data_IF_114966634712
#
_entry.id   IF_114966634712
#
_cell.length_a   1.000
_cell.length_b   1.000
_cell.length_c   1.000
_cell.angle_alpha   90.00
_cell.angle_beta   90.00
_cell.angle_gamma   90.00
#
_symmetry.space_group_name_H-M   'P 1'
#
loop_
_entity.id
_entity.type
_entity.pdbx_description
1 polymer ?
#
# COMPACT_ATOMS: atom_id res chain seq x y z
N UNK A 1 -2.83 20.86 -23.96
CA UNK A 1 -2.95 19.14 -23.13
C UNK A 1 -2.54 19.65 -21.85
N UNK A 2 -3.51 19.57 -20.90
CA UNK A 2 -2.83 20.23 -19.67
C UNK A 2 -1.89 19.43 -19.10
N UNK A 3 -1.24 19.79 -17.77
CA UNK A 3 0.01 18.73 -17.44
C UNK A 3 -1.07 17.55 -17.19
N UNK A 4 -2.20 17.48 -16.50
CA UNK A 4 -3.54 16.26 -16.12
C UNK A 4 -3.22 14.61 -17.34
N UNK A 5 -3.11 15.41 -18.76
CA UNK A 5 -3.14 14.66 -19.77
C UNK A 5 -2.05 13.40 -19.62
N UNK A 6 -0.81 13.83 -18.85
CA UNK A 6 0.79 13.20 -19.12
C UNK A 6 0.37 11.66 -17.93
N UNK A 7 0.07 12.01 -16.64
CA UNK A 7 -0.40 11.26 -15.53
C UNK A 7 -1.19 10.32 -16.32
N UNK A 8 -0.81 8.44 -15.87
CA UNK A 8 -1.28 7.59 -16.53
C UNK A 8 -1.42 6.68 -14.89
N UNK A 9 -2.80 6.95 -14.81
CA UNK A 9 -3.75 6.77 -13.59
C UNK A 9 -5.18 6.03 -14.23
N UNK A 10 -5.09 5.05 -13.28
CA UNK A 10 -6.57 4.27 -13.59
C UNK A 10 -7.63 5.68 -13.58
N UNK A 11 -8.99 5.46 -14.13
CA UNK A 11 -9.64 6.68 -14.61
C UNK A 11 -10.39 7.04 -13.09
N UNK A 12 -10.81 6.14 -12.33
CA UNK A 12 -11.84 6.57 -11.14
C UNK A 12 -10.71 7.30 -10.14
N UNK A 13 -9.42 7.03 -9.83
CA UNK A 13 -8.63 7.36 -9.18
C UNK A 13 -8.09 8.91 -9.84
N UNK A 14 -7.63 8.82 -10.99
CA UNK A 14 -7.55 10.24 -12.09
C UNK A 14 -8.45 11.04 -11.66
N UNK A 15 -10.01 10.91 -11.98
CA UNK A 15 -10.93 11.71 -11.90
C UNK A 15 -11.11 12.20 -10.23
N UNK A 16 -11.13 11.36 -9.20
CA UNK A 16 -11.47 11.48 -7.60
C UNK A 16 -9.59 12.72 -7.36
N UNK A 17 -8.60 12.42 -7.76
CA UNK A 17 -7.47 12.69 -7.51
C UNK A 17 -6.86 14.15 -7.87
N UNK A 18 -7.67 14.47 -8.99
CA UNK A 18 -7.59 15.47 -10.09
C UNK A 18 -6.84 17.03 -9.63
N UNK A 19 -7.84 17.59 -8.89
CA UNK A 19 -7.20 18.60 -8.20
C UNK A 19 -6.11 18.21 -7.23
N UNK A 20 -5.46 17.30 -6.68
CA UNK A 20 -4.45 17.37 -5.73
C UNK A 20 -3.35 16.88 -6.62
N UNK A 21 -3.16 16.90 -7.89
CA UNK A 21 -2.08 16.57 -8.88
C UNK A 21 -1.46 18.17 -9.32
N UNK A 22 -3.16 19.30 -8.89
CA UNK A 22 -2.39 20.57 -9.00
C UNK A 22 -1.97 21.21 -8.20
N UNK A 23 -2.09 20.38 -6.92
CA UNK A 23 -1.35 21.29 -5.34
C UNK A 23 0.23 21.82 -6.21
N UNK A 24 0.83 22.72 -4.87
CA UNK A 24 1.82 22.99 -5.40
C UNK A 24 2.66 22.61 -4.95
N UNK A 25 2.78 21.64 -3.84
CA UNK A 25 3.26 20.60 -3.28
C UNK A 25 3.60 18.96 -4.31
N UNK A 26 2.80 19.14 -5.04
CA UNK A 26 3.26 17.95 -5.75
C UNK A 26 4.01 18.00 -7.01
N UNK A 27 3.80 19.62 -7.68
CA UNK A 27 4.94 20.22 -8.13
C UNK A 27 6.17 20.39 -8.31
N UNK A 28 6.69 20.54 -6.34
CA UNK A 28 7.81 20.55 -5.85
C UNK A 28 8.10 19.23 -6.06
N UNK A 29 7.26 18.08 -5.78
CA UNK A 29 7.86 16.75 -5.68
C UNK A 29 8.20 16.33 -7.66
N UNK A 30 7.33 16.62 -7.86
CA UNK A 30 7.76 16.10 -9.49
C UNK A 30 9.33 17.37 -9.72
N UNK A 31 9.32 18.31 -9.31
CA UNK A 31 10.89 18.52 -9.78
C UNK A 31 11.66 18.08 -9.04
N UNK A 32 11.27 18.08 -7.87
CA UNK A 32 12.20 16.89 -6.82
C UNK A 32 13.15 15.59 -7.31
N UNK A 33 11.59 15.27 -7.74
CA UNK A 33 12.24 13.74 -8.41
C UNK A 33 13.10 13.84 -9.99
N UNK A 34 12.51 14.67 -10.47
CA UNK A 34 13.37 15.39 -11.89
C UNK A 34 14.78 15.37 -11.65
N UNK A 35 15.13 16.12 -10.69
CA UNK A 35 16.36 16.66 -9.77
C UNK A 35 17.44 15.19 -9.84
N UNK A 36 16.60 14.39 -9.09
CA UNK A 36 17.05 13.19 -8.50
C UNK A 36 17.77 12.27 -9.50
N UNK A 37 16.87 12.29 -10.19
CA UNK A 37 16.67 11.24 -12.17
C UNK A 37 18.20 12.15 -13.02
N UNK A 38 17.74 13.44 -13.02
CA UNK A 38 19.13 14.11 -13.96
C UNK A 38 20.61 13.56 -12.87
N UNK A 39 20.36 13.32 -11.99
CA UNK A 39 21.74 13.38 -10.71
C UNK A 39 22.34 12.02 -11.14
N UNK A 40 21.66 11.03 -11.99
CA UNK A 40 22.08 9.38 -12.04
C UNK A 40 21.58 8.74 -10.71
N UNK A 41 20.64 9.10 -9.75
CA UNK A 41 20.19 8.57 -8.78
C UNK A 41 19.08 7.06 -9.52
N UNK A 42 19.50 5.96 -8.89
CA UNK A 42 18.36 4.90 -8.80
C UNK A 42 17.65 5.17 -7.83
N UNK A 43 15.92 5.31 -8.55
CA UNK A 43 14.66 5.47 -7.75
C UNK A 43 13.87 4.20 -7.91
N UNK A 44 13.54 3.72 -6.86
CA UNK A 44 12.77 2.43 -6.62
C UNK A 44 11.35 2.75 -6.68
N UNK A 45 9.90 2.76 -6.91
CA UNK A 45 10.06 1.31 -8.05
C UNK A 45 10.31 2.43 -9.38
N UNK A 46 10.38 1.51 -10.10
CA UNK A 46 10.42 2.39 -11.61
C UNK A 46 9.39 3.05 -12.21
N UNK A 47 9.41 4.44 -12.82
CA UNK A 47 8.18 5.17 -12.42
C UNK A 47 6.92 5.17 -13.40
N UNK A 48 7.21 3.86 -13.76
CA UNK A 48 5.52 3.60 -14.57
C UNK A 48 4.88 2.46 -12.92
N UNK A 49 5.50 2.12 -12.49
CA UNK A 49 4.99 1.42 -10.92
C UNK A 49 4.83 2.27 -10.37
N UNK A 50 5.38 3.47 -10.03
CA UNK A 50 4.84 4.32 -8.78
C UNK A 50 3.61 4.38 -8.40
N UNK A 51 2.69 4.46 -9.07
CA UNK A 51 1.12 4.13 -9.20
C UNK A 51 0.69 3.08 -9.02
N UNK A 52 1.46 2.26 -9.02
CA UNK A 52 0.88 0.30 -9.12
C UNK A 52 -0.21 -0.15 -8.05
N UNK A 53 -0.18 0.78 -6.99
CA UNK A 53 -1.28 0.35 -6.23
C UNK A 53 -2.95 0.60 -6.73
N UNK A 54 -2.81 2.21 -7.17
CA UNK A 54 -4.29 2.71 -7.33
C UNK A 54 -4.40 1.87 -8.97
N UNK A 55 -3.17 2.33 -9.63
CA UNK A 55 -3.44 1.09 -10.72
C UNK A 55 -4.25 -0.89 -10.73
N UNK A 56 -4.10 -1.06 -9.88
CA UNK A 56 -4.27 -2.24 -9.75
C UNK A 56 -5.12 -2.42 -8.88
N UNK A 57 -5.85 -1.09 -8.30
CA UNK A 57 -6.80 -1.80 -7.39
C UNK A 57 -8.04 0.03 -7.75
N UNK A 58 -8.47 -0.42 -8.67
CA UNK A 58 -9.63 0.96 -9.13
C UNK A 58 -10.75 1.23 -7.61
N UNK A 59 -10.75 2.63 -7.85
CA UNK A 59 -11.31 3.28 -6.73
C UNK A 59 -12.31 2.50 -5.91
N UNK A 60 -13.47 2.21 -6.80
CA UNK A 60 -14.91 1.42 -6.41
C UNK A 60 -14.87 0.09 -6.08
N UNK A 61 -13.79 -0.49 -6.28
CA UNK A 61 -12.95 -2.26 -6.00
C UNK A 61 -12.43 -1.99 -4.92
N UNK A 62 -12.28 -0.57 -4.18
CA UNK A 62 -11.21 -1.17 -2.68
C UNK A 62 -12.07 -1.56 -1.82
N UNK A 63 -11.60 -2.44 -1.06
CA UNK A 63 -12.15 -3.71 0.22
C UNK A 63 -11.32 -3.08 1.36
N UNK A 64 -10.29 -3.75 1.33
CA UNK A 64 -9.32 -3.39 2.58
C UNK A 64 -8.10 -2.29 2.21
N UNK A 65 -7.91 -1.83 3.11
CA UNK A 65 -6.34 -0.99 2.21
C UNK A 65 -5.30 -1.11 3.61
N UNK A 66 -4.12 -1.43 2.88
CA UNK A 66 -3.23 -2.02 4.13
C UNK A 66 -1.80 -0.70 3.72
N UNK A 67 -1.42 0.08 4.96
CA UNK A 67 -0.32 0.95 4.83
C UNK A 67 0.80 0.57 5.08
N UNK A 68 1.63 0.67 4.41
CA UNK A 68 3.56 0.62 4.39
C UNK A 68 3.97 2.07 4.60
N UNK A 69 5.24 1.78 5.10
CA UNK A 69 6.14 3.22 5.35
C UNK A 69 6.37 3.56 3.56
N UNK A 70 7.76 3.01 3.21
CA UNK A 70 8.32 3.13 1.72
C UNK A 70 8.84 2.21 0.77
N UNK A 71 8.93 2.30 0.19
CA UNK A 71 8.83 0.96 -0.79
C UNK A 71 10.16 0.32 -0.33
N UNK A 72 10.47 -0.97 -0.84
CA UNK A 72 12.08 -1.58 -0.53
C UNK A 72 13.08 -0.97 -1.60
N UNK A 73 14.04 -0.73 -1.29
CA UNK A 73 15.26 -0.12 -1.45
C UNK A 73 16.09 -0.89 -2.50
N UNK A 74 16.10 -2.34 -2.65
CA UNK A 74 16.56 -2.90 -3.17
C UNK A 74 16.55 -3.14 -4.76
N UNK A 75 17.82 -3.73 -5.74
CA UNK A 75 17.26 -3.71 -7.36
C UNK A 75 15.94 -4.98 -7.64
N UNK A 76 15.19 -4.60 -8.20
CA UNK A 76 13.73 -5.39 -9.00
C UNK A 76 13.05 -5.97 -8.01
N UNK A 77 13.47 -5.49 -6.73
CA UNK A 77 12.12 -5.94 -5.12
C UNK A 77 10.79 -4.75 -5.63
N UNK A 78 11.07 -3.44 -4.90
CA UNK A 78 9.67 -2.45 -5.02
C UNK A 78 9.22 -2.86 -6.62
N UNK A 79 7.88 -2.38 -6.53
CA UNK A 79 6.75 -2.99 -7.97
C UNK A 79 5.66 -1.92 -7.60
N UNK A 80 5.81 -0.76 -6.48
CA UNK A 80 4.93 0.33 -6.23
C UNK A 80 3.48 -0.65 -5.49
N UNK A 81 3.76 -1.48 -4.80
CA UNK A 81 2.45 -2.16 -3.96
C UNK A 81 3.59 -2.17 -2.31
N UNK A 82 2.87 -1.95 -1.30
CA UNK A 82 3.72 -2.18 0.03
C UNK A 82 3.68 -3.62 0.30
N UNK A 83 5.07 -3.84 1.16
CA UNK A 83 4.46 -5.24 0.97
C UNK A 83 5.22 -6.03 0.53
N UNK A 84 4.80 -5.96 -0.91
CA UNK A 84 5.08 -6.99 -1.96
C UNK A 84 6.30 -6.72 -2.67
N UNK A 85 6.67 -7.95 -3.20
CA UNK A 85 7.90 -7.90 -3.97
C UNK A 85 7.75 -8.76 -5.17
N UNK A 86 8.53 -8.41 -6.44
CA UNK A 86 8.94 -9.58 -8.21
C UNK A 86 9.16 -10.52 -7.88
N UNK A 87 8.35 -11.86 -8.38
CA UNK A 87 8.67 -12.36 -8.74
C UNK A 87 10.42 -12.91 -8.69
N UNK A 88 10.57 -14.13 -8.31
CA UNK A 88 12.40 -14.29 -8.29
C UNK A 88 13.00 -13.65 -6.81
N UNK A 89 12.53 -12.94 -6.58
CA UNK A 89 13.20 -11.86 -5.12
C UNK A 89 12.76 -13.02 -3.80
N UNK A 90 13.33 -12.85 -2.97
CA UNK A 90 13.29 -13.40 -1.48
C UNK A 90 12.33 -12.64 -0.94
N UNK A 91 11.45 -13.07 -0.22
CA UNK A 91 10.47 -12.61 0.48
C UNK A 91 10.79 -11.77 1.67
N UNK A 92 11.10 -10.39 1.84
CA UNK A 92 11.41 -9.54 2.80
C UNK A 92 10.94 -10.45 4.34
N UNK A 93 11.75 -10.00 5.49
CA UNK A 93 11.61 -10.37 6.83
C UNK A 93 10.43 -10.05 7.41
N UNK A 94 9.46 -9.12 6.95
CA UNK A 94 8.64 -8.00 7.38
C UNK A 94 7.57 -9.45 6.43
N UNK A 95 7.66 -9.41 5.23
CA UNK A 95 6.49 -10.35 4.60
C UNK A 95 6.54 -11.76 5.14
N UNK A 96 7.51 -12.26 5.25
CA UNK A 96 7.63 -13.37 5.99
C UNK A 96 6.97 -13.41 7.03
N UNK A 97 7.06 -12.69 8.12
CA UNK A 97 6.09 -12.81 8.92
C UNK A 97 4.42 -12.19 9.02
N UNK A 98 3.78 -11.61 7.76
CA UNK A 98 2.85 -11.47 7.25
C UNK A 98 2.41 -12.70 6.78
N UNK A 99 3.37 -13.73 6.26
CA UNK A 99 2.57 -15.26 5.85
C UNK A 99 2.76 -16.24 7.19
N UNK A 100 3.62 -15.94 8.22
CA UNK A 100 3.74 -16.34 9.47
C UNK A 100 2.32 -16.48 10.41
N UNK A 101 1.69 -15.10 9.98
CA UNK A 101 0.46 -14.44 10.70
C UNK A 101 -1.14 -15.29 9.59
N UNK A 102 -0.88 -15.24 8.06
CA UNK A 102 -2.06 -16.18 7.73
C UNK A 102 -1.67 -17.62 7.52
N UNK A 103 -0.58 -18.07 8.03
CA UNK A 103 -1.11 -19.21 8.24
C UNK A 103 -1.38 -19.35 9.75
N UNK A 104 -0.76 -18.97 10.61
CA UNK A 104 -2.07 -18.47 11.86
C UNK A 104 -2.88 -18.73 12.25
N UNK A 105 -3.44 -17.52 11.24
CA UNK A 105 -5.06 -17.06 11.58
C UNK A 105 -5.82 -18.28 10.32
N UNK A 106 -5.56 -18.41 9.24
CA UNK A 106 -6.01 -18.66 8.22
C UNK A 106 -5.81 -20.15 7.61
N UNK A 107 -4.79 -20.81 8.14
CA UNK A 107 -4.11 -22.05 8.43
C UNK A 107 -3.71 -22.20 6.31
N UNK A 108 -3.48 -21.26 5.99
CA UNK A 108 -2.82 -20.84 4.26
C UNK A 108 -1.42 -21.09 4.37
N UNK A 109 -0.67 -21.93 3.77
CA UNK A 109 0.46 -22.71 3.28
C UNK A 109 0.90 -21.01 3.17
N UNK A 110 2.68 -20.91 3.26
CA UNK A 110 3.74 -20.02 3.12
C UNK A 110 3.96 -20.38 1.42
N UNK A 111 3.93 -19.25 0.58
CA UNK A 111 4.17 -19.13 -0.84
C UNK A 111 5.69 -19.15 -0.51
N UNK A 112 6.12 -19.23 -2.20
CA UNK A 112 7.49 -19.76 -2.49
C UNK A 112 7.89 -18.13 -2.74
N UNK A 113 6.86 -17.27 -2.76
CA UNK A 113 7.37 -16.01 -3.67
C UNK A 113 6.61 -14.55 -2.70
N UNK A 114 7.04 -13.77 -2.88
CA UNK A 114 6.42 -12.64 -2.61
C UNK A 114 5.88 -11.61 -2.80
N UNK A 115 5.40 -11.84 -4.15
CA UNK A 115 4.39 -11.12 -5.33
C UNK A 115 2.79 -10.87 -4.75
N UNK A 116 2.24 -9.94 -4.05
CA UNK A 116 1.23 -9.73 -3.82
C UNK A 116 -0.06 -8.77 -4.85
N UNK A 117 0.19 -9.18 -5.91
CA UNK A 117 -0.64 -8.63 -7.06
C UNK A 117 -1.77 -9.01 -6.66
N UNK A 118 -1.96 -10.66 -7.00
CA UNK A 118 -3.26 -11.27 -6.55
C UNK A 118 -4.25 -10.21 -5.64
N UNK A 119 -3.58 -9.88 -4.54
CA UNK A 119 -4.25 -9.31 -3.86
C UNK A 119 -5.34 -8.22 -4.33
N UNK A 120 -4.37 -7.08 -5.07
CA UNK A 120 -4.23 -5.97 -4.85
C UNK A 120 -5.78 -6.02 -5.99
N UNK A 121 -5.89 -6.91 -6.79
CA UNK A 121 -7.16 -7.68 -8.28
C UNK A 121 -8.22 -7.64 -7.24
N UNK A 122 -8.26 -8.39 -6.12
CA UNK A 122 -9.61 -8.55 -5.42
C UNK A 122 -10.05 -6.80 -4.34
N UNK A 123 -9.16 -6.28 -4.43
CA UNK A 123 -9.84 -5.07 -4.23
C UNK A 123 -8.55 -4.79 -2.38
N UNK A 124 -7.76 -5.17 -2.58
CA UNK A 124 -6.67 -4.83 -1.52
C UNK A 124 -5.59 -3.43 -2.04
N UNK A 125 -5.98 -2.03 -1.52
CA UNK A 125 -5.24 -1.00 -1.71
C UNK A 125 -3.38 -1.55 -1.06
N UNK A 126 -2.84 -1.84 -1.33
CA UNK A 126 -1.57 -2.04 -1.23
C UNK A 126 -0.62 -0.67 -1.08
N UNK A 127 -0.91 0.27 -0.04
CA UNK A 127 -0.26 1.55 -0.33
C UNK A 127 0.95 2.02 0.67
N UNK A 128 1.96 2.43 -0.34
CA UNK A 128 2.81 2.95 1.17
C UNK A 128 2.80 4.72 0.80
N UNK A 129 2.75 4.84 2.22
CA UNK A 129 2.81 6.54 2.27
C UNK A 129 3.98 7.81 1.87
N UNK A 130 5.36 7.14 1.42
CA UNK A 130 5.99 7.48 0.62
C UNK A 130 6.34 6.63 -0.73
N UNK A 131 6.36 6.85 -2.29
CA UNK A 131 5.71 6.10 -3.26
C UNK A 131 7.06 5.83 -4.27
N UNK A 132 7.93 6.67 -3.55
CA UNK A 132 9.22 6.26 -4.05
C UNK A 132 10.92 6.47 -3.30
N UNK A 133 11.55 5.26 -3.79
CA UNK A 133 13.00 5.56 -2.32
C UNK A 133 14.44 5.53 -3.46
N UNK A 134 15.29 5.99 -2.94
CA UNK A 134 16.53 6.13 -3.27
C UNK A 134 17.56 4.45 -3.41
N UNK A 135 17.97 3.77 -4.40
CA UNK A 135 18.68 2.29 -3.74
C UNK A 135 19.29 2.37 -2.75
N UNK A 136 19.03 1.54 -2.21
CA UNK A 136 20.11 1.41 -0.85
C UNK A 136 20.03 2.43 0.40
N UNK A 137 19.33 3.91 0.39
CA UNK A 137 18.75 4.77 1.10
C UNK A 137 17.55 4.84 1.48
N UNK A 138 17.01 3.85 2.96
CA UNK A 138 15.67 4.19 3.12
C UNK A 138 15.37 5.03 3.67
N UNK A 139 13.70 5.79 3.63
CA UNK A 139 13.33 7.04 4.06
C UNK A 139 14.02 8.03 3.04
N UNK A 140 14.73 7.71 1.88
CA UNK A 140 15.24 8.99 1.61
C UNK A 140 14.61 10.06 0.80
N UNK A 141 13.52 9.52 0.34
CA UNK A 141 12.29 10.86 0.01
C UNK A 141 11.23 10.40 1.08
N UNK A 142 11.31 10.79 2.01
CA UNK A 142 10.18 11.05 3.20
C UNK A 142 10.72 12.59 3.38
N UNK A 143 9.03 13.24 3.98
CA UNK A 143 9.28 14.42 3.69
C UNK A 143 9.17 15.34 2.48
N UNK A 144 9.22 14.23 1.19
CA UNK A 144 9.40 15.18 -0.03
C UNK A 144 8.11 15.75 -0.92
N UNK A 145 6.90 15.40 -0.42
CA UNK A 145 5.74 15.49 -0.80
C UNK A 145 4.71 14.30 -0.59
N UNK A 146 5.60 13.17 -0.80
CA UNK A 146 4.81 11.62 -0.83
C UNK A 146 3.22 11.66 0.20
N UNK A 147 3.88 11.83 1.42
CA UNK A 147 2.68 11.76 2.52
C UNK A 147 1.35 12.69 2.56
N UNK A 148 1.66 13.90 1.66
CA UNK A 148 0.20 14.77 1.51
C UNK A 148 -0.31 13.45 0.58
N UNK A 149 -0.04 13.55 -0.60
CA UNK A 149 -0.69 12.93 -1.29
C UNK A 149 -1.49 11.77 -1.12
N UNK A 150 -0.51 10.43 -0.46
CA UNK A 150 -1.00 9.35 0.67
C UNK A 150 -2.20 10.06 1.50
N UNK A 151 -2.22 11.20 1.91
CA UNK A 151 -3.39 11.32 3.37
C UNK A 151 -4.57 11.51 2.12
N UNK A 152 -4.37 12.23 1.27
CA UNK A 152 -5.57 12.58 0.59
C UNK A 152 -5.62 11.41 -0.06
N UNK A 153 -5.40 10.08 -0.77
CA UNK A 153 -5.82 9.34 -1.50
C UNK A 153 -6.64 8.09 -0.10
N UNK A 154 -6.15 8.46 1.04
CA UNK A 154 -7.01 7.66 2.07
C UNK A 154 -8.24 8.29 2.82
N UNK A 155 -8.16 9.68 2.78
CA UNK A 155 -9.15 10.50 2.63
C UNK A 155 -10.27 10.43 1.39
N UNK A 156 -10.00 10.15 0.47
CA UNK A 156 -10.92 9.93 -0.82
C UNK A 156 -11.27 8.21 -0.60
N UNK A 157 -10.48 7.42 -0.12
CA UNK A 157 -10.96 5.86 -0.05
C UNK A 157 -12.18 6.25 1.15
N UNK A 158 -11.57 6.47 2.31
CA UNK A 158 -12.97 6.80 3.11
C UNK A 158 -14.26 7.55 3.49
N UNK A 159 -13.88 8.30 2.07
CA UNK A 159 -15.16 9.08 1.71
C UNK A 159 -15.83 8.29 0.56
N UNK A 160 -15.49 7.98 -0.07
CA UNK A 160 -16.62 7.21 -1.26
C UNK A 160 -17.03 6.48 -1.07
N UNK A 161 -16.78 4.72 -0.09
CA UNK A 161 -18.09 4.22 0.44
C UNK A 161 -17.63 3.19 1.69
N UNK A 162 -18.73 2.98 2.16
CA UNK A 162 -18.60 2.65 3.91
C UNK A 162 -18.14 1.35 3.40
N UNK A 163 -17.66 0.60 4.81
CA UNK A 163 -17.65 -0.86 4.91
C UNK A 163 -16.51 -1.25 4.58
N UNK A 164 -15.53 -1.02 4.39
CA UNK A 164 -14.17 -0.76 4.19
C UNK A 164 -13.08 -1.19 5.31
N UNK A 165 -12.15 -2.40 5.09
CA UNK A 165 -11.01 -2.25 6.12
C UNK A 165 -9.70 -1.82 6.42
N UNK A 166 -9.46 -1.30 7.29
CA UNK A 166 -7.97 -0.53 7.28
C UNK A 166 -6.85 -1.54 8.48
N UNK A 167 -5.93 -1.75 7.20
CA UNK A 167 -5.30 -2.42 8.70
C UNK A 167 -3.59 -1.90 8.31
N UNK A 168 -3.66 -0.98 10.04
CA UNK A 168 -3.30 -0.10 10.09
C UNK A 168 -1.83 -0.95 10.96
N UNK A 169 -0.31 -1.49 10.32
CA UNK A 169 0.52 -1.90 10.94
C UNK A 169 1.94 -1.29 11.62
N UNK A 170 1.92 -0.96 13.01
CA UNK A 170 2.70 0.11 13.21
C UNK A 170 2.39 1.65 13.29
N UNK A 171 3.11 2.28 14.66
CA UNK A 171 3.07 3.56 14.83
C UNK A 171 2.76 4.56 13.69
N UNK A 172 3.39 4.58 12.60
CA UNK A 172 3.54 5.43 11.11
C UNK A 172 2.29 4.94 10.49
N UNK A 173 1.29 3.54 10.42
CA UNK A 173 0.15 3.68 9.50
C UNK A 173 -1.16 3.97 10.68
N UNK A 174 -0.91 3.37 12.02
CA UNK A 174 -1.88 3.87 13.44
C UNK A 174 -1.74 5.46 13.56
N UNK A 175 -0.93 6.74 12.85
CA UNK A 175 -1.18 7.80 12.85
C UNK A 175 -2.40 8.67 11.88
N UNK A 176 -2.43 7.94 10.91
CA UNK A 176 -3.24 7.52 9.62
C UNK A 176 -4.35 7.72 9.89
N UNK A 177 -4.82 7.03 11.29
CA UNK A 177 -6.08 6.69 11.86
C UNK A 177 -7.02 7.66 12.10
N UNK A 178 -6.60 9.44 12.20
CA UNK A 178 -7.46 10.74 11.80
C UNK A 178 -8.11 10.99 10.79
N UNK A 179 -7.45 10.14 9.77
CA UNK A 179 -8.26 10.28 8.12
C UNK A 179 -9.09 9.21 8.03
N UNK A 180 -9.39 8.84 8.55
CA UNK A 180 -10.60 7.72 8.49
C UNK A 180 -11.91 7.68 9.47
N UNK A 181 -13.01 7.77 8.70
CA UNK A 181 -14.29 7.60 9.44
C UNK A 181 -14.23 6.13 10.20
N UNK A 182 -14.00 5.89 11.15
CA UNK A 182 -14.25 5.11 11.80
C UNK A 182 -15.29 4.46 12.21
N UNK A 183 -16.72 5.37 11.77
CA UNK A 183 -18.23 5.14 11.94
C UNK A 183 -18.45 4.31 10.84
N UNK A 184 -17.69 4.08 9.76
CA UNK A 184 -18.26 3.97 8.36
C UNK A 184 -17.33 2.66 8.33
N UNK A 185 -16.19 2.57 8.69
CA UNK A 185 -15.49 1.35 8.36
C UNK A 185 -14.59 0.64 9.42
N UNK A 186 -13.89 -0.56 9.38
CA UNK A 186 -13.26 -1.37 10.30
C UNK A 186 -11.92 -0.86 10.28
N UNK A 187 -11.53 0.00 11.47
CA UNK A 187 -10.05 -0.40 11.74
C UNK A 187 -9.04 -0.96 12.38
N UNK A 188 -7.92 -1.79 12.10
CA UNK A 188 -7.55 -2.56 13.10
C UNK A 188 -6.32 -2.36 12.98
N UNK A 189 -5.97 -2.00 14.35
CA UNK A 189 -4.27 -2.17 14.40
C UNK A 189 -3.41 -2.77 14.95
N UNK A 190 -2.34 -3.20 14.68
CA UNK A 190 -1.11 -3.78 15.51
C UNK A 190 0.11 -3.14 15.42
N UNK A 191 1.13 -4.14 15.72
CA UNK A 191 2.85 -3.70 15.67
C UNK A 191 2.98 -3.97 14.21
N UNK A 192 3.98 -3.47 14.14
CA UNK A 192 4.51 -3.43 12.55
C UNK A 192 5.37 -5.27 12.69
N UNK A 193 4.50 -5.71 11.39
CA UNK A 193 5.37 -7.35 11.09
C UNK A 193 6.87 -7.22 10.92
N UNK A 194 7.74 -6.21 11.29
CA UNK A 194 9.34 -6.65 10.88
C UNK A 194 10.04 -6.97 12.34
N UNK A 195 10.61 -7.90 11.93
CA UNK A 195 11.74 -8.60 13.32
C UNK A 195 11.68 -7.93 14.80
N UNK A 196 11.47 -6.71 14.79
CA UNK A 196 11.71 -5.47 16.25
C UNK A 196 10.41 -5.53 16.53
N UNK A 197 9.48 -6.07 15.95
CA UNK A 197 7.82 -6.09 16.36
C UNK A 197 7.16 -6.87 16.32
N UNK A 198 7.17 -8.57 15.51
CA UNK A 198 6.23 -8.71 15.01
C UNK A 198 5.63 -9.75 16.49
N UNK A 199 6.49 -10.04 17.11
CA UNK A 199 6.27 -10.98 18.30
C UNK A 199 5.84 -10.27 19.47
N UNK A 200 5.45 -8.79 19.49
CA UNK A 200 5.01 -8.69 20.50
C UNK A 200 3.28 -7.57 20.12
N UNK A 201 2.86 -8.69 19.47
CA UNK A 201 1.25 -8.46 19.13
C UNK A 201 1.40 -8.58 17.73
N UNK A 202 1.75 -8.38 16.60
CA UNK A 202 1.23 -8.90 14.99
C UNK A 202 1.27 -10.45 14.64
N UNK A 203 2.07 -11.26 15.51
CA UNK A 203 1.60 -12.39 15.19
C UNK A 203 1.00 -12.95 16.68
N UNK A 204 -0.05 -13.36 16.19
CA UNK A 204 -2.00 -13.59 16.67
C UNK A 204 -2.59 -12.36 16.49
N UNK A 205 -2.75 -11.62 15.73
CA UNK A 205 -3.77 -10.24 16.05
C UNK A 205 -4.94 -11.19 14.81
N UNK A 206 -4.49 -11.68 14.40
CA UNK A 206 -6.06 -12.16 13.81
C UNK A 206 -6.82 -11.55 12.80
N UNK A 207 -6.32 -10.30 11.69
CA UNK A 207 -6.69 -9.78 11.25
C UNK A 207 -7.39 -9.90 9.82
N UNK A 208 -6.64 -11.03 9.25
CA UNK A 208 -6.96 -11.79 7.97
C UNK A 208 -8.54 -11.98 8.26
N UNK A 209 -8.71 -13.03 8.60
CA UNK A 209 -9.86 -13.77 9.42
C UNK A 209 -10.96 -12.44 9.97
N UNK A 210 -10.84 -11.54 10.30
CA UNK A 210 -11.47 -10.10 11.20
C UNK A 210 -11.75 -9.67 9.86
N UNK A 211 -10.93 -9.29 9.00
CA UNK A 211 -11.19 -8.77 7.70
C UNK A 211 -12.86 -9.56 6.87
N UNK A 212 -11.86 -10.58 6.46
CA UNK A 212 -13.00 -11.46 5.81
C UNK A 212 -14.26 -11.35 6.65
N UNK A 213 -14.50 -11.64 8.16
CA UNK A 213 -15.84 -12.10 8.37
C UNK A 213 -16.51 -10.46 8.58
N UNK A 214 -15.93 -9.43 8.47
CA UNK A 214 -16.28 -8.11 8.14
C UNK A 214 -17.09 -7.92 6.83
N UNK A 215 -16.52 -8.01 5.98
CA UNK A 215 -16.99 -7.98 4.56
C UNK A 215 -18.03 -8.75 4.55
N UNK A 216 -17.91 -10.28 4.71
CA UNK A 216 -19.06 -11.29 4.55
C UNK A 216 -20.59 -10.12 5.42
N UNK A 217 -19.98 -9.86 6.31
CA UNK A 217 -21.19 -9.09 7.33
C UNK A 217 -21.80 -8.05 6.54
N UNK A 218 -21.30 -7.19 5.64
CA UNK A 218 -21.68 -6.26 4.90
C UNK A 218 -21.97 -6.46 3.46
N UNK A 219 -22.14 -8.41 3.00
CA UNK A 219 -22.55 -8.61 2.01
C UNK A 219 -21.56 -8.51 1.04
N UNK A 220 -20.33 -8.29 1.17
CA UNK A 220 -18.96 -8.12 0.52
C UNK A 220 -18.03 -9.34 0.55
N UNK A 221 -18.02 -9.93 -0.83
CA UNK A 221 -17.09 -11.11 -0.83
C UNK A 221 -16.14 -10.91 -0.33
N UNK A 222 -15.38 -12.09 0.45
CA UNK A 222 -14.24 -11.91 1.02
C UNK A 222 -12.75 -11.89 0.47
N UNK A 223 -11.36 -12.12 0.63
CA UNK A 223 -10.67 -11.68 0.24
C UNK A 223 -10.25 -13.32 0.27
N UNK A 224 -9.72 -13.64 -0.86
CA UNK A 224 -8.37 -14.86 -0.90
C UNK A 224 -7.47 -14.88 -0.92
N UNK A 225 -7.07 -14.62 0.74
CA UNK A 225 -5.58 -14.56 1.22
C UNK A 225 -4.17 -15.53 0.29
N UNK A 226 -5.06 -16.19 -0.18
CA UNK A 226 -3.92 -17.26 -0.75
C UNK A 226 -3.01 -16.71 -1.84
N UNK A 227 -1.66 -16.80 -2.55
CA UNK A 227 -1.16 -16.46 -3.47
C UNK A 227 -1.03 -17.96 -4.18
N UNK A 228 -1.32 -17.23 -5.98
CA UNK A 228 -1.66 -18.30 -6.92
C UNK A 228 0.11 -18.66 -7.20
N UNK A 229 0.36 -19.65 -7.59
CA UNK A 229 1.61 -20.03 -8.22
C UNK A 229 1.59 -19.04 -9.55
N UNK A 230 3.65 -19.05 -9.62
CA UNK A 230 3.79 -17.97 -10.43
C UNK A 230 5.37 -18.45 -11.08
#
# INVERSE_FOLDING_TARGET
MTADDRIKLEPSWKQALRAEFDQPYMAELREFLRQEYAAGKEIYPPASLIFNALNSTPLDKVKVVILGQDPYHGPGQAHGLCFSVQPGVPAPPSLVNIFKELKRDLNIDIPNHGYLQSWADQGVLLLNTTMTVERANANAHAGKGWQHFTDRVIEVVSAHQPHLVFLLWGAHAQSKQKLIDATKHLVLTSVHPSPLSAYRGFLGCGHFSRTNKFLEQHGEAPIDWRLPPV
#
